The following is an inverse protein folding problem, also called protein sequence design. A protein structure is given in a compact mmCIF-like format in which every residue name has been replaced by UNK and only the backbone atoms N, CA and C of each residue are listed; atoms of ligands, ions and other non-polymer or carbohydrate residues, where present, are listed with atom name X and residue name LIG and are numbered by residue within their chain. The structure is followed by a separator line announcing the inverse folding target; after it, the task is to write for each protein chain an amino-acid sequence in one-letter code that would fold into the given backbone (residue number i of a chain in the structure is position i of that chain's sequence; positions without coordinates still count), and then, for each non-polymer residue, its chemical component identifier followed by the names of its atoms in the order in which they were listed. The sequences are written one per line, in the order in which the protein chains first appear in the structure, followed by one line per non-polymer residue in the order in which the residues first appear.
data_IF_089996830957
#
_entry.id   IF_089996830957
#
_cell.length_a   1.000
_cell.length_b   1.000
_cell.length_c   1.000
_cell.angle_alpha   90.00
_cell.angle_beta   90.00
_cell.angle_gamma   90.00
#
_symmetry.space_group_name_H-M   'P 1'
#
loop_
_entity.id
_entity.type
_entity.pdbx_description
1 polymer ?
#
# COMPACT_ATOMS: atom_id res chain seq x y z
N UNK A 1 -8.10 -16.43 12.59
CA UNK A 1 -6.71 -15.66 11.75
C UNK A 1 -7.39 -14.29 11.50
N UNK A 2 -6.70 -13.07 12.19
CA UNK A 2 -7.50 -11.79 11.98
C UNK A 2 -6.37 -10.93 10.37
N UNK A 3 -7.07 -10.78 9.43
CA UNK A 3 -6.34 -9.93 8.45
C UNK A 3 -6.84 -8.82 8.19
N UNK A 4 -6.13 -8.03 7.08
CA UNK A 4 -6.67 -6.66 7.12
C UNK A 4 -6.06 -6.43 5.91
N UNK A 5 -6.95 -5.72 5.05
CA UNK A 5 -6.36 -5.21 3.62
C UNK A 5 -6.44 -3.47 3.87
N UNK A 6 -5.29 -3.31 3.58
CA UNK A 6 -5.27 -1.14 3.51
C UNK A 6 -5.14 -1.15 2.04
N UNK A 7 -5.34 -0.22 1.59
CA UNK A 7 -5.58 -0.11 0.51
C UNK A 7 -5.37 1.71 -0.41
N UNK A 8 -4.41 2.13 -0.91
CA UNK A 8 -5.00 3.29 -1.82
C UNK A 8 -5.26 2.89 -3.03
N UNK A 9 -5.97 4.17 -3.58
CA UNK A 9 -6.54 4.40 -4.77
C UNK A 9 -7.07 5.73 -5.11
N UNK A 10 -6.20 6.54 -5.79
CA UNK A 10 -6.42 7.29 -6.89
C UNK A 10 -7.70 7.18 -7.63
N UNK A 11 -7.60 6.63 -8.66
CA UNK A 11 -8.84 6.61 -9.99
C UNK A 11 -10.05 5.51 -9.53
N UNK A 12 -10.05 4.71 -8.18
CA UNK A 12 -10.85 3.79 -7.72
C UNK A 12 -10.63 2.52 -8.33
N UNK A 13 -9.18 1.86 -9.50
CA UNK A 13 -9.14 0.69 -9.72
C UNK A 13 -8.32 -0.17 -8.36
N UNK A 14 -7.96 0.49 -8.03
CA UNK A 14 -6.92 -0.19 -6.75
C UNK A 14 -8.04 -0.86 -5.73
N UNK A 15 -9.00 0.14 -5.57
CA UNK A 15 -9.97 -0.55 -4.72
C UNK A 15 -10.55 -1.64 -5.06
N UNK A 16 -11.14 -1.47 -6.56
CA UNK A 16 -11.94 -2.90 -6.63
C UNK A 16 -10.91 -4.07 -6.33
N UNK A 17 -9.48 -4.13 -6.63
CA UNK A 17 -8.91 -5.22 -6.69
C UNK A 17 -8.49 -5.06 -4.78
N UNK A 18 -8.50 -4.65 -4.21
CA UNK A 18 -8.18 -4.55 -2.86
C UNK A 18 -9.97 -4.98 -1.74
N UNK A 19 -11.22 -4.42 -2.18
CA UNK A 19 -12.02 -4.90 -1.94
C UNK A 19 -12.47 -6.59 -2.80
N UNK A 20 -11.83 -6.97 -3.44
CA UNK A 20 -12.43 -8.55 -3.65
C UNK A 20 -11.54 -9.46 -3.30
N UNK A 21 -9.96 -8.81 -3.31
CA UNK A 21 -8.88 -9.62 -2.27
C UNK A 21 -9.73 -9.32 -1.09
N UNK A 22 -10.16 -8.76 -0.21
CA UNK A 22 -10.63 -8.52 1.01
C UNK A 22 -12.15 -9.57 0.89
N UNK A 23 -12.83 -9.03 -0.01
CA UNK A 23 -13.84 -9.90 -0.07
C UNK A 23 -13.87 -12.05 0.41
N UNK A 24 -12.85 -12.16 -0.58
CA UNK A 24 -12.00 -13.83 -1.05
C UNK A 24 -11.33 -14.10 0.60
N UNK A 25 -10.62 -13.24 1.29
CA UNK A 25 -10.14 -13.78 2.32
C UNK A 25 -10.96 -13.22 3.81
N UNK A 26 -12.02 -13.08 3.48
CA UNK A 26 -12.97 -12.71 4.42
C UNK A 26 -12.04 -11.78 5.62
N UNK A 27 -11.43 -10.81 5.03
CA UNK A 27 -10.53 -9.50 6.17
C UNK A 27 -10.88 -8.17 5.97
N UNK A 28 -10.83 -7.55 7.11
CA UNK A 28 -11.40 -5.96 7.19
C UNK A 28 -10.68 -5.61 5.78
N UNK A 29 -11.79 -4.74 5.19
CA UNK A 29 -10.54 -3.52 4.17
C UNK A 29 -10.77 -1.99 4.46
N UNK A 30 -9.80 -1.66 4.28
CA UNK A 30 -9.90 0.01 4.70
C UNK A 30 -9.01 0.98 3.76
N UNK A 31 -9.83 1.82 3.25
CA UNK A 31 -9.16 2.92 2.31
C UNK A 31 -8.32 3.84 2.76
N UNK A 32 -7.09 4.37 2.12
CA UNK A 32 -5.96 5.70 2.40
C UNK A 32 -6.56 6.59 1.58
N UNK A 33 -7.59 7.65 2.38
CA UNK A 33 -7.26 8.96 1.70
C UNK A 33 -6.29 10.04 1.94
N UNK A 34 -6.16 10.92 0.90
CA UNK A 34 -5.30 12.15 0.78
C UNK A 34 -6.32 13.21 1.45
N UNK A 35 -5.24 14.36 2.78
CA UNK A 35 -5.64 15.54 3.68
C UNK A 35 -5.90 16.46 2.67
N UNK A 36 -5.02 16.52 1.51
CA UNK A 36 -5.42 17.47 0.62
C UNK A 36 -5.64 16.75 -0.76
N UNK A 37 -6.49 17.20 -1.99
CA UNK A 37 -6.32 16.88 -3.13
C UNK A 37 -5.19 17.46 -3.62
N UNK A 38 -4.27 16.74 -4.39
CA UNK A 38 -3.13 17.10 -5.14
C UNK A 38 -3.33 17.06 -6.14
N UNK A 39 -2.65 18.23 -7.32
CA UNK A 39 -2.55 18.24 -8.80
C UNK A 39 -2.07 16.87 -9.60
N UNK A 40 -2.78 16.46 -10.56
CA UNK A 40 -2.64 15.50 -10.95
C UNK A 40 -1.09 14.63 -11.84
N UNK A 41 -0.07 15.49 -11.30
CA UNK A 41 1.22 15.47 -12.40
C UNK A 41 2.51 15.26 -10.90
N UNK A 42 1.51 15.89 -10.11
CA UNK A 42 2.60 16.10 -8.48
C UNK A 42 3.09 14.52 -8.10
N UNK A 43 2.14 13.92 -8.26
CA UNK A 43 2.33 12.12 -7.42
C UNK A 43 3.34 11.38 -7.83
N UNK A 44 3.94 11.95 -9.25
CA UNK A 44 4.53 10.71 -9.68
C UNK A 44 6.46 11.25 -9.40
N UNK A 45 6.42 12.79 -9.20
CA UNK A 45 7.72 13.06 -8.56
C UNK A 45 8.02 12.61 -7.30
N UNK A 46 6.76 12.66 -6.47
CA UNK A 46 6.74 12.57 -4.67
C UNK A 46 6.92 10.96 -4.72
N UNK A 47 6.44 10.08 -5.39
CA UNK A 47 6.91 8.61 -5.89
C UNK A 47 8.37 8.15 -5.84
N UNK A 48 9.28 9.26 -6.52
CA UNK A 48 10.80 8.97 -6.95
C UNK A 48 11.04 9.46 -5.50
N UNK A 49 10.52 10.57 -4.97
CA UNK A 49 11.81 11.57 -4.11
C UNK A 49 11.75 10.47 -2.61
N UNK A 50 10.27 9.95 -2.46
CA UNK A 50 10.23 9.07 -1.41
C UNK A 50 9.80 9.87 -0.15
N UNK A 51 8.90 11.49 -0.68
CA UNK A 51 8.29 12.19 -0.25
C UNK A 51 7.16 12.12 0.93
N UNK A 52 7.34 12.02 2.67
CA UNK A 52 6.18 11.64 3.08
C UNK A 52 4.90 12.10 2.61
N UNK A 53 3.73 11.82 2.39
CA UNK A 53 2.58 12.58 2.55
C UNK A 53 1.73 12.25 3.46
N UNK A 54 0.73 13.85 3.71
CA UNK A 54 -0.27 14.01 4.56
C UNK A 54 -1.28 13.41 4.64
N UNK A 55 -1.63 11.87 4.92
CA UNK A 55 -2.61 10.64 5.21
C UNK A 55 -3.53 12.12 5.90
N UNK A 56 -5.15 11.61 5.65
CA UNK A 56 -6.01 11.77 6.09
C UNK A 56 -6.41 11.05 7.78
N UNK A 57 -6.57 11.54 8.77
CA UNK A 57 -7.00 10.63 9.67
C UNK A 57 -8.38 10.36 10.09
N UNK A 58 -8.74 9.23 11.12
CA UNK A 58 -8.00 8.31 11.44
C UNK A 58 -7.20 7.63 10.43
N UNK A 59 -6.19 6.94 11.03
CA UNK A 59 -5.69 5.87 10.12
C UNK A 59 -5.77 4.75 10.28
N UNK A 60 -6.22 3.89 9.28
CA UNK A 60 -6.30 1.96 9.72
C UNK A 60 -5.74 1.49 10.58
N UNK A 61 -6.48 0.67 11.65
CA UNK A 61 -5.70 -0.01 12.75
C UNK A 61 -5.18 -1.04 12.70
N UNK A 62 -4.01 -1.76 12.28
CA UNK A 62 -3.30 -2.51 12.59
C UNK A 62 -3.17 -3.50 13.55
N UNK A 63 -3.35 -2.62 14.80
CA UNK A 63 -2.92 -4.04 16.02
C UNK A 63 -3.63 -4.89 15.95
N UNK A 64 -4.78 -5.41 15.96
CA UNK A 64 -5.60 -6.44 15.82
C UNK A 64 -5.47 -7.28 14.37
N UNK A 65 -4.68 -6.87 13.58
CA UNK A 65 -4.23 -7.99 12.59
C UNK A 65 -2.78 -8.54 12.71
N UNK A 66 -3.05 -10.04 12.60
CA UNK A 66 -2.23 -11.06 12.55
C UNK A 66 -1.20 -10.84 11.15
N UNK A 67 -2.12 -10.75 9.78
CA UNK A 67 -1.92 -10.74 8.58
C UNK A 67 -2.49 -9.19 8.08
N UNK A 68 -1.18 -8.36 7.41
CA UNK A 68 -1.54 -7.36 6.44
C UNK A 68 -1.29 -7.14 4.96
N UNK A 69 -2.47 -7.20 4.37
CA UNK A 69 -2.23 -6.89 2.78
C UNK A 69 -2.19 -5.53 2.46
N UNK A 70 -1.22 -5.23 2.22
CA UNK A 70 -1.10 -3.40 1.54
C UNK A 70 -1.17 -3.79 -0.17
N UNK A 71 -2.46 -2.71 -0.53
CA UNK A 71 -2.44 -2.67 -1.93
C UNK A 71 -2.72 -1.17 -2.63
N UNK A 72 -1.29 -0.92 -3.43
CA UNK A 72 -0.99 -0.14 -4.04
C UNK A 72 -0.86 0.40 -5.17
N UNK A 73 -1.24 1.38 -6.06
CA UNK A 73 -0.45 1.26 -7.52
C UNK A 73 0.51 1.45 -7.35
N UNK A 74 1.62 0.78 -7.97
CA UNK A 74 2.82 1.10 -8.98
C UNK A 74 2.91 2.67 -9.55
N UNK A 75 3.62 3.39 -9.23
CA UNK A 75 3.79 5.12 -9.78
C UNK A 75 5.61 4.71 -9.86
N UNK A 76 5.97 5.17 -11.16
CA UNK A 76 7.26 4.94 -11.44
C UNK A 76 7.93 4.02 -10.98
N UNK A 77 7.62 2.66 -10.97
CA UNK A 77 8.09 1.33 -10.22
C UNK A 77 8.09 1.67 -9.14
N UNK A 78 7.89 2.51 -8.29
CA UNK A 78 7.86 2.30 -7.08
C UNK A 78 6.59 2.74 -5.85
N UNK A 79 5.99 1.74 -4.92
CA UNK A 79 4.62 2.18 -4.38
C UNK A 79 4.33 3.82 -4.24
N UNK A 80 3.01 3.96 -4.06
CA UNK A 80 2.31 5.39 -3.50
C UNK A 80 3.47 5.80 -2.25
N UNK A 81 3.78 7.08 -2.33
CA UNK A 81 4.22 7.75 -1.01
C UNK A 81 3.06 7.62 0.10
N UNK A 82 2.18 7.32 -0.37
CA UNK A 82 1.01 7.07 0.80
C UNK A 82 0.82 5.86 1.66
N UNK A 83 1.16 4.77 0.86
CA UNK A 83 1.73 3.82 1.75
C UNK A 83 2.48 3.70 2.23
N UNK A 84 3.85 4.50 1.78
CA UNK A 84 5.04 4.09 2.66
C UNK A 84 4.88 5.31 3.55
N UNK A 85 4.15 6.36 3.80
CA UNK A 85 3.88 6.91 4.74
C UNK A 85 2.84 6.31 6.00
N UNK A 86 2.14 5.44 5.32
CA UNK A 86 1.34 4.45 6.50
C UNK A 86 2.41 3.50 7.03
N UNK A 87 3.09 2.59 6.70
CA UNK A 87 3.79 2.04 6.81
C UNK A 87 4.58 2.54 7.54
N UNK A 88 5.56 4.02 7.90
CA UNK A 88 6.26 4.78 8.70
C UNK A 88 5.15 5.36 9.74
N UNK A 89 3.96 5.52 9.85
CA UNK A 89 3.39 6.03 11.02
C UNK A 89 2.58 4.78 11.79
N UNK A 90 2.73 3.24 11.32
CA UNK A 90 1.79 3.13 11.93
C UNK A 90 2.41 1.31 12.65
N UNK A 91 4.05 1.24 12.00
CA UNK A 91 5.12 0.47 12.33
C UNK A 91 4.30 -1.10 12.03
N UNK A 92 5.16 -1.85 11.10
CA UNK A 92 4.46 -3.01 10.79
C UNK A 92 5.39 -4.13 11.54
N UNK A 93 6.10 -3.79 12.13
CA UNK A 93 7.14 -4.89 13.00
C UNK A 93 6.65 -5.80 13.81
N UNK A 94 7.18 -7.33 12.62
CA UNK A 94 6.55 -8.29 13.65
C UNK A 94 5.42 -9.05 13.58
N UNK A 95 4.49 -8.52 11.95
CA UNK A 95 3.33 -8.81 11.54
C UNK A 95 3.63 -9.26 10.22
N UNK A 96 2.90 -10.17 9.68
CA UNK A 96 2.83 -11.11 8.43
C UNK A 96 2.43 -9.72 7.58
N UNK A 97 3.02 -9.46 6.57
CA UNK A 97 2.75 -8.51 5.67
C UNK A 97 2.70 -8.96 4.34
N UNK A 98 1.23 -8.67 3.68
CA UNK A 98 1.44 -8.66 2.02
C UNK A 98 1.89 -7.66 1.06
N UNK A 99 2.27 -7.22 0.12
CA UNK A 99 2.85 -6.38 -0.98
C UNK A 99 1.55 -6.53 -1.66
N UNK A 100 0.73 -6.13 -2.47
CA UNK A 100 0.48 -6.13 -3.43
C UNK A 100 0.40 -4.91 -4.35
N UNK A 101 0.88 -5.14 -5.66
CA UNK A 101 1.20 -4.32 -6.66
C UNK A 101 0.65 -3.92 -7.95
N UNK A 102 -0.59 -2.85 -7.79
CA UNK A 102 -1.49 -2.53 -8.94
C UNK A 102 -1.00 -1.98 -9.87
N UNK A 103 -0.69 -2.33 -11.22
CA UNK A 103 -0.10 -1.79 -12.21
C UNK A 103 -0.65 -2.08 -13.63
N UNK A 104 -0.49 -0.99 -14.77
CA UNK A 104 -1.12 -1.39 -16.40
C UNK A 104 -0.80 -2.56 -16.50
N UNK A 105 0.09 -3.45 -16.25
CA UNK A 105 1.22 -4.38 -16.96
C UNK A 105 2.13 -4.31 -17.09
N UNK A 106 2.96 -3.50 -16.88
CA UNK A 106 4.67 -3.54 -16.72
C UNK A 106 5.32 -4.04 -15.27
N UNK A 107 6.49 -4.71 -15.05
CA UNK A 107 6.63 -5.12 -14.25
C UNK A 107 7.65 -4.40 -13.41
N UNK A 108 7.74 -4.11 -12.60
CA UNK A 108 8.36 -3.49 -11.77
C UNK A 108 10.00 -3.34 -11.87
N UNK A 109 10.52 -2.23 -12.26
CA UNK A 109 12.18 -2.58 -12.62
C UNK A 109 12.89 -2.50 -11.31
N UNK A 110 12.24 -2.16 -10.06
CA UNK A 110 12.93 -2.34 -8.88
C UNK A 110 11.85 -3.40 -7.76
N UNK A 111 12.31 -3.94 -6.44
CA UNK A 111 11.64 -4.92 -5.72
C UNK A 111 10.78 -3.56 -4.86
N UNK A 112 9.37 -3.01 -5.26
CA UNK A 112 8.81 -2.21 -4.34
C UNK A 112 8.46 -2.50 -3.04
N UNK A 113 8.43 -3.85 -2.48
CA UNK A 113 8.25 -4.18 -1.04
C UNK A 113 10.07 -3.95 -0.56
N UNK A 114 10.97 -4.32 -0.97
CA UNK A 114 12.59 -3.68 -0.21
C UNK A 114 12.32 -1.81 -0.15
N UNK A 115 11.80 -1.29 -0.90
CA UNK A 115 11.49 0.42 -0.69
C UNK A 115 10.74 0.81 0.56
N UNK A 116 9.78 -0.02 0.90
CA UNK A 116 8.66 -0.23 1.52
C UNK A 116 9.62 -0.55 2.83
N UNK A 117 10.51 -1.69 3.08
CA UNK A 117 11.26 -2.03 4.24
C UNK A 117 12.72 -2.10 4.24
N UNK A 118 13.36 -1.54 3.59
CA UNK A 118 14.51 -1.52 3.40
C UNK A 118 15.61 -2.76 3.55
N UNK A 119 14.71 -4.24 2.92
CA UNK A 119 15.23 -5.36 3.04
C UNK A 119 15.22 -6.18 3.78
N UNK A 120 14.02 -7.05 3.32
CA UNK A 120 14.13 -8.30 3.61
C UNK A 120 12.66 -9.21 3.30
N UNK A 121 12.53 -9.56 1.86
CA UNK A 121 11.14 -9.90 1.52
C UNK A 121 11.18 -11.08 0.81
N UNK A 122 10.44 -12.00 1.48
CA UNK A 122 10.02 -13.60 0.78
C UNK A 122 9.48 -13.42 -0.09
N UNK A 123 9.57 -14.39 -1.30
CA UNK A 123 8.46 -14.53 -2.42
C UNK A 123 7.57 -15.55 -1.92
N UNK A 124 6.38 -15.59 -1.97
CA UNK A 124 5.54 -16.41 -2.31
C UNK A 124 5.42 -16.19 -3.80
N UNK A 125 5.88 -17.43 -4.44
CA UNK A 125 5.64 -18.54 -5.76
C UNK A 125 4.65 -19.10 -5.57
N UNK A 126 3.79 -19.26 -6.70
CA UNK A 126 3.35 -20.41 -6.06
C UNK A 126 4.11 -21.68 -7.32
#
# INVERSE_FOLDING_TARGET
MKGMVVYYSKTGSTGVVAERLAEKLGFAVEGLEDKKPRPSAAPVLSGILNLTVALRDPLPDIKNADLIVLVTPIWAWHPTPQMSTFVKKVGISGKKVFLVGVGAGVPPIKRPCQDLQGGSVRRVEK
#
